data_IF_987381501617
#
_entry.id   IF_987381501617
#
_cell.length_a   1.000
_cell.length_b   1.000
_cell.length_c   1.000
_cell.angle_alpha   90.00
_cell.angle_beta   90.00
_cell.angle_gamma   90.00
#
_symmetry.space_group_name_H-M   'P 1'
#
loop_
_entity.id
_entity.type
_entity.pdbx_description
1 polymer ?
#
# COMPACT_ATOMS: atom_id res chain seq x y z
N UNK A 1 -12.77 -12.67 -18.58
CA UNK A 1 -13.07 -11.81 -17.59
C UNK A 1 -12.25 -10.45 -17.03
N UNK A 2 -12.30 -9.77 -17.49
CA UNK A 2 -11.15 -8.46 -17.12
C UNK A 2 -11.09 -8.37 -15.45
N UNK A 3 -9.90 -8.18 -14.78
CA UNK A 3 -10.15 -8.17 -13.19
C UNK A 3 -11.33 -6.58 -12.83
N UNK A 4 -11.46 -6.55 -11.71
CA UNK A 4 -12.76 -5.72 -11.58
C UNK A 4 -12.21 -4.69 -10.96
N UNK A 5 -11.01 -4.45 -10.30
CA UNK A 5 -10.83 -3.07 -10.35
C UNK A 5 -10.38 -2.36 -11.40
N UNK A 6 -9.49 -2.59 -12.13
CA UNK A 6 -8.63 -1.69 -13.38
C UNK A 6 -7.73 -1.13 -12.93
N UNK A 7 -7.12 -1.20 -11.68
CA UNK A 7 -5.76 -0.24 -11.42
C UNK A 7 -4.85 -1.68 -11.65
N UNK A 8 -3.69 -0.96 -12.37
CA UNK A 8 -2.40 -1.61 -12.07
C UNK A 8 -2.09 -1.91 -11.23
N UNK A 9 -1.42 -2.86 -10.50
CA UNK A 9 -0.90 -3.33 -9.09
C UNK A 9 0.56 -2.59 -8.92
N UNK A 10 1.36 -2.40 -10.17
CA UNK A 10 2.14 -1.71 -9.75
C UNK A 10 2.30 -0.25 -9.64
N UNK A 11 1.24 0.24 -10.54
CA UNK A 11 0.67 1.75 -10.24
C UNK A 11 0.23 2.34 -8.69
N UNK A 12 -0.39 0.96 -8.23
CA UNK A 12 -1.10 0.96 -6.65
C UNK A 12 -0.09 0.82 -6.10
N UNK A 13 1.01 0.32 -5.96
CA UNK A 13 2.27 0.12 -5.54
C UNK A 13 3.19 1.47 -5.61
N UNK A 14 3.42 2.02 -6.70
CA UNK A 14 3.88 3.42 -6.31
C UNK A 14 3.37 4.01 -6.11
N UNK A 15 2.28 4.45 -6.36
CA UNK A 15 1.37 5.02 -5.67
C UNK A 15 1.35 5.45 -4.06
N UNK A 16 1.29 4.22 -3.45
CA UNK A 16 0.99 4.01 -2.34
C UNK A 16 2.52 4.45 -1.32
N UNK A 17 3.49 3.96 -2.44
CA UNK A 17 5.20 4.15 -2.24
C UNK A 17 5.37 5.55 -1.67
N UNK A 18 4.66 6.75 -2.70
CA UNK A 18 5.18 8.06 -2.73
C UNK A 18 4.44 8.62 -1.83
N UNK A 19 3.19 7.97 -1.16
CA UNK A 19 2.28 8.60 -0.30
C UNK A 19 2.82 8.21 1.24
N UNK A 20 3.59 6.94 1.50
CA UNK A 20 4.13 6.95 2.56
C UNK A 20 5.29 7.43 2.89
N UNK A 21 6.44 7.75 1.46
CA UNK A 21 7.59 8.65 1.71
C UNK A 21 7.46 10.23 2.32
N UNK A 22 6.20 10.72 1.61
CA UNK A 22 5.76 12.12 2.17
C UNK A 22 5.27 12.26 3.52
N UNK A 23 4.85 10.71 4.08
CA UNK A 23 4.61 10.51 5.42
C UNK A 23 6.05 10.67 6.84
N UNK A 24 7.02 10.51 5.74
CA UNK A 24 8.23 9.59 6.61
C UNK A 24 8.63 8.18 6.86
N UNK A 25 7.52 7.33 5.97
CA UNK A 25 6.92 5.60 6.44
C UNK A 25 7.78 5.20 4.87
N UNK A 26 8.81 3.89 5.75
CA UNK A 26 9.34 3.46 4.65
C UNK A 26 8.76 1.86 4.81
N UNK A 27 7.63 1.34 4.00
CA UNK A 27 7.89 0.14 3.75
C UNK A 27 8.74 -1.06 2.61
N UNK A 28 9.88 -1.34 3.45
CA UNK A 28 10.96 -2.19 2.68
C UNK A 28 10.66 -3.26 1.97
N UNK A 29 9.04 -3.99 2.36
CA UNK A 29 8.72 -5.06 1.80
C UNK A 29 7.77 -5.12 0.84
N UNK A 30 7.13 -3.32 0.68
CA UNK A 30 5.86 -3.37 -0.16
C UNK A 30 6.22 -3.77 -1.89
N UNK A 31 5.18 -4.49 -2.02
CA UNK A 31 5.56 -4.67 -3.89
C UNK A 31 3.94 -5.74 -3.76
N UNK A 32 3.91 -5.76 -5.34
CA UNK A 32 2.38 -6.70 -5.84
C UNK A 32 2.52 -8.07 -5.28
N UNK A 33 1.56 -8.50 -4.49
CA UNK A 33 1.61 -10.06 -4.01
C UNK A 33 1.55 -10.83 -5.05
N UNK A 34 2.72 -11.20 -5.35
CA UNK A 34 3.32 -12.43 -5.89
C UNK A 34 2.19 -13.78 -5.90
N UNK A 35 1.80 -13.89 -5.02
CA UNK A 35 0.65 -14.80 -5.41
C UNK A 35 -0.71 -15.03 -5.48
N UNK A 36 -0.96 -14.11 -5.92
CA UNK A 36 -2.00 -13.51 -6.70
C UNK A 36 -2.87 -13.72 -7.82
N UNK A 37 -4.55 -13.65 -7.57
CA UNK A 37 -5.06 -14.46 -8.83
C UNK A 37 -5.02 -13.28 -9.82
N UNK A 38 -5.17 -13.68 -11.41
CA UNK A 38 -5.68 -12.68 -12.00
C UNK A 38 -6.95 -12.01 -12.10
N UNK A 39 -7.78 -12.69 -10.90
CA UNK A 39 -9.41 -12.23 -10.74
C UNK A 39 -8.88 -11.52 -9.23
N UNK A 40 -7.85 -12.06 -8.46
CA UNK A 40 -8.09 -10.79 -7.41
C UNK A 40 -6.32 -10.39 -7.36
N UNK A 41 -5.92 -9.40 -7.55
CA UNK A 41 -4.93 -8.93 -7.67
C UNK A 41 -4.35 -7.90 -6.52
N UNK A 42 -3.47 -8.27 -5.39
CA UNK A 42 -3.27 -7.69 -4.18
C UNK A 42 -2.11 -6.82 -4.15
N UNK A 43 -1.75 -5.88 -3.12
CA UNK A 43 -1.12 -5.47 -2.53
C UNK A 43 0.11 -6.07 -1.59
N UNK A 44 1.00 -6.67 -1.43
CA UNK A 44 1.95 -7.28 -0.26
C UNK A 44 2.27 -5.89 0.15
N UNK A 45 1.90 -5.76 1.75
CA UNK A 45 2.44 -4.82 2.94
C UNK A 45 3.52 -5.10 3.34
N UNK A 46 3.72 -6.34 3.60
CA UNK A 46 4.63 -6.78 4.34
C UNK A 46 4.59 -6.74 6.03
N UNK A 47 5.47 -6.45 6.63
CA UNK A 47 5.55 -6.27 8.25
C UNK A 47 6.20 -5.11 8.51
N UNK A 48 5.53 -4.55 9.27
CA UNK A 48 6.49 -3.50 9.88
C UNK A 48 6.68 -3.33 11.39
N UNK A 49 7.64 -2.50 11.87
CA UNK A 49 8.14 -2.14 13.05
C UNK A 49 6.79 -1.60 13.71
N UNK A 50 5.95 -1.43 15.10
CA UNK A 50 5.41 -1.31 15.73
C UNK A 50 4.77 -0.15 15.62
N UNK A 51 6.34 1.16 15.81
CA UNK A 51 6.51 2.45 15.85
C UNK A 51 5.93 2.90 14.27
N UNK A 52 6.36 2.63 13.34
CA UNK A 52 6.00 2.70 12.25
C UNK A 52 4.05 2.43 11.79
N UNK A 53 4.15 0.81 12.56
CA UNK A 53 2.34 0.66 12.80
C UNK A 53 1.75 2.39 13.02
N UNK A 54 2.23 2.76 14.13
CA UNK A 54 1.17 3.93 14.85
C UNK A 54 1.52 4.97 13.99
N UNK A 55 2.58 5.35 13.47
CA UNK A 55 2.44 6.34 12.09
C UNK A 55 1.59 6.48 11.21
N UNK A 56 1.71 5.26 10.72
CA UNK A 56 0.70 5.13 9.65
C UNK A 56 -0.74 5.08 10.13
N UNK A 57 -0.95 4.72 11.35
CA UNK A 57 -2.33 4.72 11.62
C UNK A 57 -2.88 6.30 11.61
N UNK A 58 -2.11 6.90 12.64
CA UNK A 58 -1.90 8.60 12.18
C UNK A 58 -2.35 9.27 10.74
N UNK A 59 -1.18 9.04 10.16
CA UNK A 59 -1.47 9.46 8.64
C UNK A 59 -2.75 9.00 7.82
N UNK A 60 -3.50 8.31 8.16
CA UNK A 60 -4.28 7.38 7.53
C UNK A 60 -5.59 8.21 8.17
N UNK A 61 -5.60 8.62 9.31
CA UNK A 61 -6.40 9.49 10.33
C UNK A 61 -6.78 10.87 9.61
N UNK A 62 -4.97 11.40 9.69
CA UNK A 62 -4.99 12.74 9.16
C UNK A 62 -6.03 12.80 7.06
N UNK A 63 -5.21 11.76 6.84
CA UNK A 63 -5.87 11.96 5.63
C UNK A 63 -7.42 11.76 5.29
N UNK A 64 -8.33 11.46 6.64
CA UNK A 64 -9.60 11.31 6.81
C UNK A 64 -10.61 12.39 6.39
N UNK A 65 -10.00 13.28 7.24
CA UNK A 65 -9.91 14.80 8.12
C UNK A 65 -9.48 15.74 7.02
N UNK A 66 -9.36 15.89 6.20
CA UNK A 66 -8.87 16.45 4.72
C UNK A 66 -9.81 16.03 3.64
#
# INVERSE_FOLDING_TARGET
MPDVSGVDPFAAVESLRAALDRAGIVFPSLAVDPQGTPRVRLVELGRVRPDVAMRLAEALQRGRAA
#
